data_IF_008538109615
#
_entry.id   IF_008538109615
#
_cell.length_a   1.000
_cell.length_b   1.000
_cell.length_c   1.000
_cell.angle_alpha   90.00
_cell.angle_beta   90.00
_cell.angle_gamma   90.00
#
_symmetry.space_group_name_H-M   'P 1'
#
loop_
_entity.id
_entity.type
_entity.pdbx_description
1 polymer ?
#
# COMPACT_ATOMS: atom_id res chain seq x y z
N UNK A 1 16.14 -2.60 18.40
CA UNK A 1 15.45 -3.00 16.79
C UNK A 1 15.19 -2.10 16.16
N UNK A 2 15.66 -2.15 15.03
CA UNK A 2 15.60 -0.49 14.09
C UNK A 2 15.01 -1.52 13.02
N UNK A 3 14.25 -0.91 12.23
CA UNK A 3 13.63 -1.86 11.14
C UNK A 3 14.53 -0.74 9.97
N UNK A 4 15.05 -1.83 8.75
CA UNK A 4 15.56 -1.01 7.70
C UNK A 4 14.62 -1.51 6.57
N UNK A 5 14.85 -0.59 5.44
CA UNK A 5 14.42 -0.73 4.52
C UNK A 5 15.34 -0.87 3.19
N UNK A 6 15.15 -1.83 2.49
CA UNK A 6 15.96 -2.68 1.41
C UNK A 6 15.35 -2.56 0.48
N UNK A 7 15.49 -2.62 -1.28
CA UNK A 7 14.62 -2.82 -2.64
C UNK A 7 14.32 -4.46 -1.84
N UNK A 8 13.09 -4.52 -2.88
CA UNK A 8 12.47 -5.80 -3.20
C UNK A 8 13.18 -6.98 -3.58
N UNK A 9 12.96 -8.22 -3.24
CA UNK A 9 13.72 -8.83 -3.81
C UNK A 9 12.66 -10.24 -4.56
N UNK A 10 12.99 -10.86 -5.51
CA UNK A 10 11.80 -11.86 -6.08
C UNK A 10 12.00 -13.25 -5.03
N UNK A 11 12.54 -13.12 -3.75
CA UNK A 11 12.74 -14.17 -3.31
C UNK A 11 11.76 -13.93 -1.81
N UNK A 12 11.48 -12.60 -1.87
CA UNK A 12 10.46 -11.82 -1.16
C UNK A 12 8.90 -11.65 -1.34
N UNK A 13 8.48 -11.84 -2.48
CA UNK A 13 7.62 -12.31 -2.93
C UNK A 13 6.65 -13.10 -2.35
N UNK A 14 6.36 -14.46 -1.73
CA UNK A 14 5.28 -15.29 -1.26
C UNK A 14 5.03 -14.17 -0.05
N UNK A 15 6.59 -13.90 0.73
CA UNK A 15 6.15 -13.20 2.48
C UNK A 15 5.09 -11.80 2.30
N UNK A 16 5.82 -10.98 0.84
CA UNK A 16 5.08 -9.84 0.80
C UNK A 16 3.59 -10.06 0.48
N UNK A 17 3.28 -10.94 -0.47
CA UNK A 17 2.16 -11.65 -1.05
C UNK A 17 0.93 -12.18 0.75
N UNK A 18 1.78 -12.68 1.82
CA UNK A 18 1.23 -12.66 2.77
C UNK A 18 0.43 -11.94 3.33
N UNK A 19 1.47 -10.77 3.53
CA UNK A 19 1.37 -9.73 4.09
C UNK A 19 0.15 -8.85 3.38
N UNK A 20 0.34 -8.93 1.98
CA UNK A 20 -0.59 -7.87 1.67
C UNK A 20 -1.56 -8.62 1.92
N UNK A 21 -2.14 -9.74 1.77
CA UNK A 21 -3.45 -10.65 1.46
C UNK A 21 -3.91 -10.20 3.11
N UNK A 22 -3.16 -10.43 4.20
CA UNK A 22 -3.60 -10.58 5.55
C UNK A 22 -4.09 -8.87 5.95
N UNK A 23 -3.52 -8.29 5.34
CA UNK A 23 -3.15 -6.50 5.70
C UNK A 23 -4.76 -6.35 4.68
N UNK A 24 -4.94 -6.67 4.02
CA UNK A 24 -6.04 -6.42 2.76
C UNK A 24 -7.31 -6.82 3.46
N UNK A 25 -7.40 -8.32 3.88
CA UNK A 25 -8.45 -9.17 4.51
C UNK A 25 -9.71 -8.30 5.12
N UNK A 26 -9.32 -7.67 6.33
CA UNK A 26 -10.30 -6.51 7.02
C UNK A 26 -11.00 -5.52 6.12
N UNK A 27 -10.15 -5.17 4.83
CA UNK A 27 -10.86 -4.09 4.05
C UNK A 27 -11.75 -4.96 3.33
N UNK A 28 -11.67 -6.00 2.54
CA UNK A 28 -12.77 -6.65 1.64
C UNK A 28 -13.60 -7.16 2.45
N UNK A 29 -13.83 -7.78 4.05
CA UNK A 29 -14.28 -8.09 4.72
C UNK A 29 -15.92 -6.90 4.84
N UNK A 30 -15.21 -5.56 5.16
CA UNK A 30 -15.97 -4.04 4.91
C UNK A 30 -16.82 -4.03 4.27
N UNK A 31 -16.00 -4.22 2.94
CA UNK A 31 -17.03 -4.04 1.30
C UNK A 31 -17.63 -5.01 1.27
N UNK A 32 -17.62 -6.49 1.63
CA UNK A 32 -18.47 -7.79 1.42
C UNK A 32 -19.60 -7.21 2.49
N UNK A 33 -19.99 -6.64 3.64
CA UNK A 33 -20.81 -5.91 4.95
C UNK A 33 -21.22 -5.17 4.09
N UNK A 34 -20.50 -4.14 3.75
CA UNK A 34 -21.62 -2.91 2.93
C UNK A 34 -22.26 -3.01 1.55
N UNK A 35 -21.57 -4.19 1.03
CA UNK A 35 -21.85 -4.19 -0.64
C UNK A 35 -23.41 -5.47 -0.65
N UNK A 36 -23.21 -6.10 0.63
CA UNK A 36 -23.61 -7.61 0.21
C UNK A 36 -23.41 -8.42 -0.75
N UNK A 37 -23.28 -9.69 -0.17
CA UNK A 37 -22.33 -10.97 -0.81
C UNK A 37 -22.33 -10.79 -2.58
N UNK A 38 -23.80 -10.50 -3.18
CA UNK A 38 -24.08 -10.73 -4.59
C UNK A 38 -23.15 -9.03 -5.31
N UNK A 39 -23.09 -8.31 -4.79
CA UNK A 39 -22.52 -7.00 -5.60
C UNK A 39 -20.84 -7.22 -4.96
N UNK A 40 -20.54 -7.68 -3.79
CA UNK A 40 -18.92 -7.80 -3.77
C UNK A 40 -18.73 -9.21 -4.68
N UNK A 41 -19.19 -9.99 -4.43
CA UNK A 41 -18.27 -11.34 -5.29
C UNK A 41 -18.66 -10.63 -7.47
N UNK A 42 -19.54 -10.04 -7.64
CA UNK A 42 -19.15 -9.23 -9.20
C UNK A 42 -18.20 -8.33 -9.27
N UNK A 43 -18.06 -7.65 -8.13
CA UNK A 43 -16.55 -6.68 -8.23
C UNK A 43 -15.54 -7.21 -7.61
N UNK A 44 -15.09 -7.63 -6.57
CA UNK A 44 -14.21 -8.51 -5.84
C UNK A 44 -14.02 -9.94 -5.76
N UNK A 45 -14.40 -10.77 -6.65
CA UNK A 45 -14.31 -12.42 -6.02
C UNK A 45 -12.29 -12.80 -6.24
N UNK A 46 -12.56 -11.98 -7.30
CA UNK A 46 -10.30 -12.35 -7.40
C UNK A 46 -9.62 -11.24 -7.11
N UNK A 47 -10.40 -10.96 -5.38
CA UNK A 47 -9.42 -9.75 -5.55
C UNK A 47 -7.73 -10.30 -4.77
N UNK A 48 -7.55 -11.44 -4.47
CA UNK A 48 -6.41 -12.15 -4.04
C UNK A 48 -5.46 -12.30 -4.83
N UNK A 49 -5.97 -12.74 -6.30
CA UNK A 49 -5.61 -13.22 -7.31
C UNK A 49 -4.77 -11.75 -8.14
N UNK A 50 -5.51 -10.64 -7.94
CA UNK A 50 -5.33 -9.17 -8.62
C UNK A 50 -4.07 -8.89 -7.82
N UNK A 51 -4.02 -8.76 -6.10
CA UNK A 51 -2.61 -9.01 -5.51
C UNK A 51 -1.50 -9.53 -6.21
N UNK A 52 -1.62 -10.96 -6.49
CA UNK A 52 -0.81 -11.65 -6.35
C UNK A 52 -0.14 -11.77 -7.86
N UNK A 53 -1.05 -11.22 -9.28
CA UNK A 53 -0.69 -10.55 -10.07
C UNK A 53 0.24 -9.41 -10.15
N UNK A 54 -0.30 -8.61 -9.62
CA UNK A 54 0.12 -7.42 -9.20
C UNK A 54 1.82 -7.51 -8.66
N UNK A 55 2.03 -8.37 -7.94
CA UNK A 55 3.44 -8.15 -6.95
C UNK A 55 3.86 -9.40 -7.72
N UNK A 56 3.43 -10.24 -8.49
CA UNK A 56 4.19 -11.09 -9.41
C UNK A 56 5.20 -10.50 -10.53
N UNK A 57 4.80 -9.15 -11.00
CA UNK A 57 5.39 -8.33 -12.07
C UNK A 57 6.11 -7.36 -10.85
N UNK A 58 6.63 -7.53 -10.02
CA UNK A 58 7.78 -7.08 -9.16
C UNK A 58 8.95 -7.88 -9.15
N UNK A 59 10.34 -7.26 -9.26
CA UNK A 59 10.56 -5.89 -9.45
C UNK A 59 10.54 -5.36 -10.85
N UNK A 60 9.20 -4.16 -10.93
CA UNK A 60 9.42 -3.88 -12.42
C UNK A 60 10.58 -3.51 -12.93
N UNK A 61 10.49 -3.36 -14.54
CA UNK A 61 11.38 -3.14 -15.47
C UNK A 61 11.18 -1.37 -15.76
N UNK A 62 9.76 -1.03 -15.17
CA UNK A 62 9.82 0.34 -15.51
C UNK A 62 10.41 0.84 -14.47
N UNK A 63 11.45 1.61 -14.93
CA UNK A 63 12.14 2.60 -13.80
C UNK A 63 11.49 3.76 -13.02
N UNK A 64 10.38 4.04 -13.20
CA UNK A 64 9.40 5.33 -12.49
C UNK A 64 9.09 3.92 -10.96
N UNK A 65 8.89 2.79 -11.42
CA UNK A 65 8.77 1.76 -10.28
C UNK A 65 9.30 1.62 -9.78
N UNK A 66 9.24 1.79 -8.35
CA UNK A 66 10.10 1.55 -7.28
C UNK A 66 9.62 -0.08 -6.29
N UNK A 67 10.43 -0.98 -5.86
CA UNK A 67 9.19 -1.25 -4.58
C UNK A 67 10.27 -1.69 -3.61
N UNK A 68 10.07 -1.53 -2.41
CA UNK A 68 11.00 -1.43 -1.13
C UNK A 68 10.12 -2.47 0.05
N UNK A 69 11.22 -3.02 0.81
CA UNK A 69 10.66 -4.03 1.56
C UNK A 69 11.31 -3.64 3.46
N UNK A 70 10.07 -3.68 3.77
CA UNK A 70 10.76 -2.92 5.72
C UNK A 70 11.19 -4.72 6.37
N UNK A 71 12.53 -4.48 6.71
CA UNK A 71 12.82 -5.79 7.63
C UNK A 71 13.24 -5.27 9.17
N UNK A 72 12.66 -5.95 9.62
CA UNK A 72 12.74 -5.76 11.11
C UNK A 72 13.02 -7.27 12.01
N UNK A 73 14.33 -7.16 12.45
CA UNK A 73 15.04 -8.51 12.97
C UNK A 73 15.43 -9.74 12.19
N UNK A 74 15.28 -9.07 10.60
CA UNK A 74 15.87 -10.38 10.09
C UNK A 74 14.51 -11.21 9.04
N UNK A 75 13.58 -10.71 9.72
CA UNK A 75 12.17 -11.01 9.06
C UNK A 75 11.44 -9.66 8.18
N UNK A 76 11.40 -10.20 6.83
CA UNK A 76 10.46 -9.19 5.93
C UNK A 76 8.80 -8.51 6.56
N UNK A 77 8.77 -7.15 7.26
CA UNK A 77 6.94 -7.22 8.29
C UNK A 77 6.61 -6.20 7.18
N UNK A 78 6.88 -5.70 5.77
CA UNK A 78 6.08 -4.67 5.38
C UNK A 78 6.98 -4.24 4.11
N UNK A 79 6.07 -3.64 3.19
CA UNK A 79 6.87 -3.59 1.14
C UNK A 79 5.63 -2.27 1.30
N UNK A 80 6.39 -1.23 0.46
CA UNK A 80 6.16 -0.07 -0.28
C UNK A 80 5.89 -0.22 -1.58
N UNK A 81 5.76 0.40 -2.34
CA UNK A 81 5.65 0.87 -3.91
C UNK A 81 5.87 2.00 -4.26
N UNK A 82 6.49 2.65 -4.58
CA UNK A 82 7.07 3.81 -5.40
C UNK A 82 6.67 4.33 -6.62
N UNK A 83 5.94 5.02 -7.48
CA UNK A 83 6.16 5.19 -8.64
C UNK A 83 6.57 7.02 -8.47
N UNK A 84 7.09 7.00 -9.52
CA UNK A 84 7.54 8.61 -10.24
C UNK A 84 7.08 8.89 -11.67
N UNK A 85 5.96 10.41 -11.45
CA UNK A 85 5.54 10.86 -12.75
C UNK A 85 6.50 11.70 -13.22
N UNK A 86 7.41 11.66 -13.98
CA UNK A 86 8.38 12.40 -14.46
C UNK A 86 7.75 13.99 -15.60
N UNK A 87 6.61 14.03 -15.82
CA UNK A 87 5.64 14.67 -16.51
C UNK A 87 4.98 15.82 -15.24
N UNK A 88 4.43 15.33 -14.28
CA UNK A 88 3.71 16.25 -13.46
C UNK A 88 4.35 15.95 -12.27
N UNK A 89 5.80 15.52 -12.51
CA UNK A 89 6.50 15.68 -10.80
C UNK A 89 5.67 15.39 -9.60
N UNK A 90 4.88 14.58 -9.80
CA UNK A 90 3.92 14.16 -8.57
C UNK A 90 4.84 12.43 -8.21
N UNK A 91 5.28 12.27 -7.06
CA UNK A 91 5.94 10.71 -6.52
C UNK A 91 4.15 10.14 -5.96
N UNK A 92 3.77 9.12 -6.26
CA UNK A 92 3.04 8.28 -5.31
C UNK A 92 3.23 6.95 -4.68
N UNK A 93 2.89 7.15 -3.39
CA UNK A 93 3.07 6.05 -2.75
C UNK A 93 1.85 4.77 -3.00
N UNK A 94 2.05 3.83 -3.99
CA UNK A 94 0.93 3.21 -4.34
C UNK A 94 0.65 1.86 -3.12
N UNK A 95 0.86 0.32 -3.44
CA UNK A 95 0.33 -0.23 -2.99
C UNK A 95 1.33 -0.84 -1.81
N UNK A 96 0.78 -0.74 -0.51
CA UNK A 96 1.81 -1.15 0.52
C UNK A 96 0.55 -1.87 1.69
N UNK A 97 1.95 -2.52 2.26
CA UNK A 97 0.93 -2.97 3.76
C UNK A 97 2.38 -3.05 4.65
N UNK A 98 1.82 -3.64 6.03
CA UNK A 98 2.60 -3.82 6.74
C UNK A 98 1.64 -4.78 7.67
N UNK A 99 2.38 -6.11 8.20
CA UNK A 99 1.86 -7.31 8.53
C UNK A 99 0.77 -6.85 9.68
N UNK A 100 0.23 -7.53 9.78
CA UNK A 100 -0.73 -7.20 10.92
C UNK A 100 0.19 -7.47 12.65
N UNK A 101 0.38 -8.21 12.81
CA UNK A 101 1.21 -8.53 14.21
C UNK A 101 2.20 -7.61 14.41
N UNK A 102 2.76 -6.87 13.35
CA UNK A 102 3.54 -5.76 13.31
C UNK A 102 3.37 -4.40 13.05
N UNK A 103 1.94 -4.17 13.26
CA UNK A 103 1.35 -2.81 12.63
C UNK A 103 1.58 -1.98 14.40
N UNK A 104 1.33 -0.98 14.38
CA UNK A 104 1.26 0.02 16.00
C UNK A 104 2.62 0.20 16.06
N UNK A 105 4.03 -0.31 15.78
CA UNK A 105 5.06 -0.01 16.02
C UNK A 105 5.91 0.68 15.25
N UNK A 106 5.23 1.85 14.92
CA UNK A 106 6.15 3.11 14.06
C UNK A 106 6.35 2.43 12.51
N UNK A 107 6.32 1.19 12.26
CA UNK A 107 6.75 0.77 10.88
C UNK A 107 6.31 1.37 9.69
N UNK A 108 4.84 1.58 9.78
CA UNK A 108 4.18 2.48 8.80
C UNK A 108 4.73 3.53 8.37
N UNK A 109 5.38 4.62 9.28
CA UNK A 109 5.72 5.73 9.39
C UNK A 109 7.46 5.75 9.03
N UNK A 110 8.09 4.63 9.00
CA UNK A 110 9.25 4.24 8.24
C UNK A 110 9.65 4.19 7.31
N UNK A 111 8.53 3.33 6.88
CA UNK A 111 8.32 3.22 5.24
C UNK A 111 7.78 4.27 4.48
N UNK A 112 7.12 5.13 5.27
CA UNK A 112 6.58 6.16 4.38
C UNK A 112 7.62 7.40 3.99
N UNK A 113 8.44 7.73 5.45
CA UNK A 113 9.21 8.49 5.43
C UNK A 113 10.44 8.09 4.21
N UNK A 114 10.96 6.75 4.43
CA UNK A 114 11.35 6.23 3.40
C UNK A 114 11.08 6.80 2.20
N UNK A 115 9.89 6.21 1.75
CA UNK A 115 9.34 6.27 0.41
C UNK A 115 9.28 7.97 -0.22
N UNK A 116 9.06 8.56 0.67
CA UNK A 116 8.71 10.38 0.43
C UNK A 116 10.71 10.89 0.22
N UNK A 117 11.49 10.33 0.99
CA UNK A 117 13.00 10.36 0.36
C UNK A 117 12.78 10.25 -0.57
N UNK A 118 12.94 8.77 -1.28
CA UNK A 118 12.76 8.21 -1.92
C UNK A 118 12.58 9.05 -3.53
N UNK A 119 11.54 9.54 -3.39
CA UNK A 119 10.23 9.65 -4.25
C UNK A 119 11.25 11.36 -4.73
N UNK A 120 11.40 12.00 -3.49
CA UNK A 120 12.11 13.31 -3.53
C UNK A 120 13.72 13.49 -4.33
N UNK A 121 14.31 12.30 -3.85
CA UNK A 121 15.75 11.98 -4.54
C UNK A 121 15.46 12.02 -6.37
N UNK A 122 14.08 10.81 -6.77
CA UNK A 122 13.75 10.93 -7.78
C UNK A 122 13.37 12.54 -8.95
N UNK A 123 13.26 13.44 -7.74
CA UNK A 123 12.56 14.90 -8.43
C UNK A 123 11.08 15.27 -8.26
N UNK A 124 10.49 14.33 -7.49
CA UNK A 124 9.36 14.56 -7.05
C UNK A 124 9.21 16.21 -6.32
N UNK A 125 8.32 16.84 -6.70
CA UNK A 125 7.76 18.31 -5.76
C UNK A 125 6.91 18.05 -5.08
N UNK A 126 5.91 17.04 -5.10
CA UNK A 126 4.73 16.59 -4.35
C UNK A 126 4.78 15.24 -4.58
N UNK A 127 3.93 14.61 -3.21
CA UNK A 127 3.68 13.00 -3.33
C UNK A 127 1.72 13.09 -3.20
N UNK A 128 1.88 11.67 -3.43
CA UNK A 128 -0.11 11.59 -3.69
C UNK A 128 0.73 10.30 -2.87
N UNK A 129 -1.14 9.95 -2.37
CA UNK A 129 -1.61 8.36 -1.50
C UNK A 129 -2.85 8.60 -2.00
N UNK A 130 -3.32 7.31 -2.41
CA UNK A 130 -5.10 6.96 -2.02
C UNK A 130 -4.78 5.91 -1.29
N UNK A 131 -6.05 6.16 -0.43
CA UNK A 131 -6.57 5.56 0.50
C UNK A 131 -8.40 5.62 0.98
N UNK A 132 -8.57 5.08 1.39
CA UNK A 132 -10.37 4.69 1.99
C UNK A 132 -10.57 5.63 2.71
N UNK A 133 -11.74 6.24 2.88
CA UNK A 133 -12.19 7.52 3.92
C UNK A 133 -13.21 6.29 5.27
N UNK A 134 -13.26 4.84 4.49
CA UNK A 134 -13.94 4.08 5.52
C UNK A 134 -12.94 3.88 7.20
N UNK A 135 -13.21 3.22 7.94
CA UNK A 135 -12.93 2.91 9.58
C UNK A 135 -12.09 1.69 9.09
N UNK A 136 -11.80 0.94 8.19
CA UNK A 136 -10.39 0.25 8.26
C UNK A 136 -9.07 0.29 7.39
N UNK A 137 -9.04 2.15 7.19
CA UNK A 137 -7.80 2.34 6.22
C UNK A 137 -7.99 3.65 7.54
N UNK A 138 -8.58 3.64 8.51
CA UNK A 138 -8.13 4.63 9.49
C UNK A 138 -7.02 4.97 10.07
N UNK A 139 -6.02 3.56 9.99
CA UNK A 139 -4.96 3.56 10.87
C UNK A 139 -3.83 4.05 9.62
N UNK A 140 -3.97 3.92 8.57
CA UNK A 140 -3.21 4.21 6.64
C UNK A 140 -3.34 5.79 7.18
N UNK A 141 -4.32 6.47 7.07
CA UNK A 141 -4.97 7.89 7.03
C UNK A 141 -3.94 8.50 8.31
N UNK A 142 -4.25 8.19 9.42
CA UNK A 142 -3.08 8.76 10.57
C UNK A 142 -2.16 8.39 10.34
N UNK A 143 -1.54 7.61 9.79
CA UNK A 143 0.47 7.12 9.35
C UNK A 143 0.33 8.04 8.66
N UNK A 144 -0.31 8.55 7.02
CA UNK A 144 0.01 9.15 6.16
C UNK A 144 0.13 11.01 6.90
N UNK A 145 -0.67 11.87 7.55
CA UNK A 145 -0.45 12.47 7.94
C UNK A 145 0.04 12.68 9.00
N UNK A 146 0.76 11.69 9.80
CA UNK A 146 2.05 11.49 10.71
C UNK A 146 3.32 11.90 9.85
N UNK A 147 3.17 11.80 8.73
CA UNK A 147 4.21 12.30 7.84
C UNK A 147 3.87 13.19 6.38
N UNK A 148 2.86 14.43 6.98
CA UNK A 148 3.47 15.28 6.61
C UNK A 148 1.92 15.30 5.62
N UNK A 149 1.04 14.77 5.32
CA UNK A 149 -0.19 14.43 4.43
C UNK A 149 -0.93 15.08 4.80
N UNK A 150 -1.07 16.72 4.47
CA UNK A 150 -1.78 17.63 4.82
C UNK A 150 -3.46 18.03 4.19
N UNK A 151 -3.27 17.82 3.12
CA UNK A 151 -4.51 18.01 1.98
C UNK A 151 -5.05 16.78 1.57
N UNK A 152 -6.66 16.71 1.34
CA UNK A 152 -7.26 15.75 1.00
C UNK A 152 -8.31 15.95 0.38
N UNK A 153 -8.68 14.97 -0.91
CA UNK A 153 -9.74 15.16 -1.87
C UNK A 153 -10.42 14.06 -1.66
N UNK A 154 -11.30 13.66 -0.67
CA UNK A 154 -12.58 12.97 -0.73
C UNK A 154 -13.00 12.04 -1.67
N UNK A 155 -13.70 10.89 -2.26
CA UNK A 155 -14.15 10.57 -3.07
C UNK A 155 -14.93 9.45 -2.71
N UNK A 156 -16.10 9.22 -3.41
CA UNK A 156 -17.28 8.17 -2.65
C UNK A 156 -17.68 6.79 -4.17
N UNK A 157 -17.79 5.95 -3.77
CA UNK A 157 -18.01 5.10 -4.76
C UNK A 157 -19.25 4.21 -4.73
N UNK A 158 -20.82 4.44 -5.83
CA UNK A 158 -21.87 3.71 -5.30
C UNK A 158 -21.84 2.72 -5.81
N UNK A 159 -22.84 1.65 -5.59
CA UNK A 159 -23.38 0.18 -6.13
C UNK A 159 -24.46 0.22 -6.29
N UNK A 160 -24.86 -0.28 -7.08
CA UNK A 160 -26.59 0.06 -7.31
C UNK A 160 -26.65 -2.12 -8.13
N UNK A 161 -27.59 -2.79 -7.51
CA UNK A 161 -28.09 -4.20 -8.69
C UNK A 161 -29.16 -3.47 -9.36
N UNK A 162 -29.14 -3.94 -10.79
CA UNK A 162 -29.85 -3.86 -11.88
C UNK A 162 -31.04 -4.90 -11.66
#
# INVERSE_FOLDING_TARGET
MICQMRPFEKQDYERVLQICIDAFTPHHRLFEQTLGSEIFLLQYHDWREQYADYLGKLPSSDPAVKTHVAEFDGEVVGFVVTIMNDKTKIGEIGLNAVAPDHQHKGIGRTMYEFALTDLKKRGAEAAYVSTGADSAHAPARAAYEAVGFDRAIPSMHYFRKL
#
